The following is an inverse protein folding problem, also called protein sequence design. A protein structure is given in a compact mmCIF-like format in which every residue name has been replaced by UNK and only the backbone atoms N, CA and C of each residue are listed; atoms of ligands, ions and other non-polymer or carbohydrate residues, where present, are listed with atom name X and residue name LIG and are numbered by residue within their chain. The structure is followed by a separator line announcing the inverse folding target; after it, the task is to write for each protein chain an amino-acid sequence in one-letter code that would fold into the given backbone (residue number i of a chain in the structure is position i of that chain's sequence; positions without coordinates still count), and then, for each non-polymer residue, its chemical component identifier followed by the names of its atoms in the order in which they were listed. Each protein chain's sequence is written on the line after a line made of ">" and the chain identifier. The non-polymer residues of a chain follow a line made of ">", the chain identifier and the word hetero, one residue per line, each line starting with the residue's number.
data_IF_937886924512
#
_entry.id   IF_937886924512
#
_cell.length_a   1.000
_cell.length_b   1.000
_cell.length_c   1.000
_cell.angle_alpha   90.00
_cell.angle_beta   90.00
_cell.angle_gamma   90.00
#
_symmetry.space_group_name_H-M   'P 1'
#
loop_
_entity.id
_entity.type
_entity.pdbx_description
1 polymer ?
#
# COMPACT_ATOMS: atom_id res chain seq x y z
N UNK A 1 -45.44 29.50 38.64
CA UNK A 1 -43.63 29.44 38.78
C UNK A 1 -43.61 29.24 40.44
N UNK A 2 -42.56 27.78 40.46
CA UNK A 2 -42.21 27.45 41.83
C UNK A 2 -41.46 28.19 42.48
N UNK A 3 -41.73 29.04 43.65
CA UNK A 3 -41.44 30.16 44.46
C UNK A 3 -40.74 29.43 45.82
N UNK A 4 -39.06 29.52 45.79
CA UNK A 4 -38.03 29.08 46.87
C UNK A 4 -38.34 27.53 46.62
N UNK A 5 -38.37 26.67 46.00
CA UNK A 5 -37.86 25.34 45.57
C UNK A 5 -37.03 25.08 45.81
N UNK A 6 -36.47 23.73 46.51
CA UNK A 6 -35.18 23.75 47.12
C UNK A 6 -34.83 21.97 45.91
N UNK A 7 -33.92 21.79 45.25
CA UNK A 7 -34.36 20.86 44.45
C UNK A 7 -33.63 19.68 45.13
N UNK A 8 -34.04 18.06 45.05
CA UNK A 8 -33.86 17.13 45.36
C UNK A 8 -33.37 16.02 44.69
N UNK A 9 -32.42 15.02 45.18
CA UNK A 9 -32.18 14.22 44.43
C UNK A 9 -33.06 13.28 43.34
N UNK A 10 -33.96 13.29 43.49
CA UNK A 10 -35.29 12.38 42.81
C UNK A 10 -35.69 13.79 41.61
N UNK A 11 -35.26 15.49 41.31
CA UNK A 11 -35.94 16.39 41.20
C UNK A 11 -34.99 16.06 39.69
N UNK A 12 -35.86 16.19 38.81
CA UNK A 12 -35.31 16.25 37.11
C UNK A 12 -35.82 17.57 36.40
N UNK A 13 -34.78 17.64 35.23
CA UNK A 13 -34.80 19.00 34.30
C UNK A 13 -34.97 18.05 33.26
N UNK A 14 -36.07 18.99 31.85
CA UNK A 14 -35.91 18.07 31.03
C UNK A 14 -34.82 18.47 30.03
N UNK A 15 -33.93 18.03 29.02
CA UNK A 15 -33.07 18.01 28.61
C UNK A 15 -32.59 19.95 27.31
N UNK A 16 -34.32 19.81 27.08
CA UNK A 16 -34.47 21.03 26.52
C UNK A 16 -34.25 22.51 27.02
N UNK A 17 -33.73 22.27 29.03
CA UNK A 17 -33.37 23.17 29.30
C UNK A 17 -31.76 23.46 29.24
N UNK A 18 -31.20 23.07 28.49
CA UNK A 18 -29.64 22.95 28.57
C UNK A 18 -29.22 23.20 26.70
N UNK A 19 -28.72 24.21 26.96
CA UNK A 19 -27.77 24.34 25.54
C UNK A 19 -27.67 22.66 24.94
N UNK A 20 -27.43 22.98 23.47
CA UNK A 20 -27.35 21.58 22.65
C UNK A 20 -25.79 21.52 23.30
N UNK A 21 -24.63 22.53 23.14
CA UNK A 21 -23.57 22.15 23.74
C UNK A 21 -22.75 21.57 24.46
N UNK A 22 -23.75 22.12 25.58
CA UNK A 22 -23.72 21.03 27.15
C UNK A 22 -24.66 19.85 26.84
N UNK A 23 -24.91 19.43 26.04
CA UNK A 23 -25.51 17.48 25.93
C UNK A 23 -24.08 16.92 25.74
N UNK A 24 -23.62 16.13 25.99
CA UNK A 24 -22.86 15.46 25.29
C UNK A 24 -23.50 13.92 24.81
N UNK A 25 -23.17 13.76 23.66
CA UNK A 25 -24.07 13.09 22.47
C UNK A 25 -22.63 11.66 22.42
N UNK A 26 -21.15 12.49 22.01
CA UNK A 26 -20.26 11.22 21.18
C UNK A 26 -18.88 11.49 22.49
N UNK A 27 -18.69 10.30 22.46
CA UNK A 27 -16.86 10.38 22.92
C UNK A 27 -16.43 10.30 22.26
N UNK A 28 -15.02 10.69 22.25
CA UNK A 28 -13.53 10.40 21.60
C UNK A 28 -12.70 9.72 22.11
N UNK A 29 -12.06 8.66 21.26
CA UNK A 29 -11.18 7.73 21.46
C UNK A 29 -9.69 7.89 20.59
N UNK A 30 -8.52 8.23 20.98
CA UNK A 30 -7.57 8.31 19.75
C UNK A 30 -6.93 6.79 19.95
N UNK A 31 -6.91 6.15 18.94
CA UNK A 31 -6.42 4.81 18.32
C UNK A 31 -5.19 4.87 17.83
N UNK A 32 -3.95 4.58 19.25
CA UNK A 32 -2.99 4.84 18.91
C UNK A 32 -1.79 3.91 17.61
N UNK A 33 -3.11 2.87 17.27
CA UNK A 33 -2.12 2.24 16.03
C UNK A 33 -2.56 2.71 14.81
N UNK A 34 -4.00 2.54 14.61
CA UNK A 34 -4.16 3.72 13.29
C UNK A 34 -4.23 5.33 13.12
N UNK A 35 -3.56 5.49 14.60
CA UNK A 35 -3.06 7.22 14.72
C UNK A 35 -4.43 7.75 14.36
N UNK A 36 -5.87 7.48 14.51
CA UNK A 36 -7.09 8.29 14.18
C UNK A 36 -8.15 8.47 14.99
N UNK A 37 -8.59 9.22 15.56
CA UNK A 37 -9.36 9.96 16.33
C UNK A 37 -10.77 8.77 16.04
N UNK A 38 -11.35 8.40 16.79
CA UNK A 38 -12.58 7.31 16.68
C UNK A 38 -13.91 8.64 17.65
N UNK A 39 -14.79 8.96 16.52
CA UNK A 39 -15.91 9.46 17.73
C UNK A 39 -16.83 8.24 17.37
N UNK A 40 -17.69 7.95 18.58
CA UNK A 40 -18.32 6.83 19.02
C UNK A 40 -19.89 7.57 19.79
N UNK A 41 -21.40 7.50 19.16
CA UNK A 41 -22.74 7.75 20.17
C UNK A 41 -22.12 7.23 21.76
N UNK A 42 -22.53 8.13 22.25
CA UNK A 42 -23.10 7.40 23.88
C UNK A 42 -24.83 6.60 23.73
N UNK A 43 -25.01 5.89 24.32
CA UNK A 43 -26.57 5.25 24.19
C UNK A 43 -27.39 6.30 25.35
N UNK A 44 -26.07 6.61 26.32
CA UNK A 44 -27.21 7.57 27.33
C UNK A 44 -26.45 9.09 27.19
N UNK A 45 -27.08 10.26 26.23
CA UNK A 45 -26.50 11.25 26.72
C UNK A 45 -25.97 11.92 27.69
N UNK A 46 -25.15 12.46 28.33
CA UNK A 46 -24.25 13.01 29.28
C UNK A 46 -24.58 14.59 29.47
N UNK A 47 -24.62 15.40 30.98
CA UNK A 47 -24.74 16.54 30.89
C UNK A 47 -23.26 17.06 30.96
N UNK A 48 -22.33 18.21 30.24
CA UNK A 48 -21.07 18.52 30.36
C UNK A 48 -21.29 18.82 32.57
N UNK A 49 -19.94 18.89 32.84
CA UNK A 49 -19.70 19.25 33.71
C UNK A 49 -19.84 20.51 33.92
N UNK A 50 -20.42 20.73 34.96
CA UNK A 50 -21.34 22.99 35.13
C UNK A 50 -21.98 23.06 34.14
N UNK A 51 -22.56 22.49 33.36
CA UNK A 51 -23.89 22.96 32.86
C UNK A 51 -25.18 23.30 33.59
N UNK A 52 -25.03 24.64 33.47
CA UNK A 52 -26.64 25.05 34.22
C UNK A 52 -28.08 25.03 33.32
N UNK A 53 -29.23 24.77 34.02
CA UNK A 53 -30.19 25.05 32.94
C UNK A 53 -30.77 26.49 32.46
N UNK A 54 -30.69 26.94 31.39
CA UNK A 54 -30.88 28.13 31.23
C UNK A 54 -32.12 28.33 31.44
N UNK A 55 -33.08 29.49 31.60
CA UNK A 55 -34.03 30.04 32.31
C UNK A 55 -34.84 30.30 30.62
N UNK A 56 -35.48 29.51 30.27
CA UNK A 56 -36.17 29.58 28.92
C UNK A 56 -37.65 29.08 29.15
N UNK A 57 -38.14 30.82 29.91
CA UNK A 57 -39.37 30.72 29.84
C UNK A 57 -40.15 30.96 28.60
N UNK A 58 -41.28 30.41 28.58
CA UNK A 58 -41.99 30.49 26.91
C UNK A 58 -42.53 32.03 27.19
N UNK A 59 -42.23 32.88 27.90
CA UNK A 59 -42.47 34.25 28.36
C UNK A 59 -41.08 35.00 27.82
N UNK A 60 -39.95 34.75 27.69
CA UNK A 60 -39.18 35.53 27.12
C UNK A 60 -39.02 35.69 25.90
N UNK A 61 -39.03 37.15 25.56
CA UNK A 61 -38.74 37.88 24.26
C UNK A 61 -37.51 37.19 23.62
N UNK A 62 -37.65 36.99 22.30
CA UNK A 62 -36.36 36.04 21.28
C UNK A 62 -35.01 37.37 21.32
N UNK A 63 -35.40 38.81 21.56
CA UNK A 63 -34.30 39.42 22.11
C UNK A 63 -33.39 39.45 23.16
N UNK A 64 -33.91 38.75 23.99
CA UNK A 64 -33.62 38.35 25.26
C UNK A 64 -32.90 36.71 25.59
N UNK A 65 -33.50 35.96 24.40
CA UNK A 65 -33.07 34.60 24.59
C UNK A 65 -31.00 34.57 24.01
N UNK A 66 -30.40 33.63 24.88
CA UNK A 66 -28.59 33.65 24.65
C UNK A 66 -28.81 33.00 23.11
N UNK A 67 -28.96 33.91 21.93
CA UNK A 67 -28.71 33.54 20.67
C UNK A 67 -27.36 32.20 20.48
N UNK A 68 -28.08 31.40 20.33
CA UNK A 68 -26.78 30.32 19.69
C UNK A 68 -25.56 31.03 19.23
N UNK A 69 -24.59 31.84 19.47
CA UNK A 69 -23.71 32.19 18.95
C UNK A 69 -22.84 31.24 18.11
N UNK A 70 -22.37 31.12 16.99
CA UNK A 70 -22.00 29.95 16.24
C UNK A 70 -20.29 30.44 16.94
N UNK A 71 -20.23 29.61 17.81
CA UNK A 71 -18.45 29.66 18.72
C UNK A 71 -17.66 29.91 17.00
N UNK A 72 -16.75 30.64 17.44
CA UNK A 72 -16.00 30.66 15.90
C UNK A 72 -14.88 29.75 16.87
N UNK A 73 -14.63 29.36 15.23
CA UNK A 73 -13.08 27.94 15.07
C UNK A 73 -12.05 29.19 15.89
N UNK A 74 -11.53 28.66 17.11
CA UNK A 74 -9.66 29.18 17.21
C UNK A 74 -9.33 28.92 16.34
N UNK A 75 -7.90 30.24 16.26
CA UNK A 75 -6.95 30.34 15.02
C UNK A 75 -6.29 28.97 15.11
N UNK A 76 -5.70 28.75 16.22
CA UNK A 76 -5.36 27.06 16.68
C UNK A 76 -5.69 26.44 15.85
N UNK A 77 -7.26 26.03 16.11
CA UNK A 77 -8.32 24.64 15.93
C UNK A 77 -8.26 24.69 13.55
N UNK A 78 -8.31 26.36 13.71
CA UNK A 78 -8.08 26.24 12.26
C UNK A 78 -7.22 25.71 11.54
N UNK A 79 -5.52 26.52 11.87
CA UNK A 79 -4.55 26.06 11.44
C UNK A 79 -4.69 24.43 11.50
N UNK A 80 -4.71 24.00 12.40
CA UNK A 80 -4.41 22.14 12.81
C UNK A 80 -5.58 21.64 11.42
N UNK A 81 -6.55 21.79 11.23
CA UNK A 81 -7.67 21.94 10.28
C UNK A 81 -7.03 21.76 9.03
N UNK A 82 -6.53 22.79 8.43
CA UNK A 82 -5.53 22.74 7.35
C UNK A 82 -4.39 22.21 6.80
N UNK A 83 -3.86 21.55 8.08
CA UNK A 83 -2.28 20.82 7.96
C UNK A 83 -2.97 19.65 8.50
N UNK A 84 -4.16 19.08 9.12
CA UNK A 84 -4.38 17.73 8.77
C UNK A 84 -4.58 17.43 6.78
N UNK A 85 -5.34 18.73 6.46
CA UNK A 85 -6.05 18.24 5.42
C UNK A 85 -4.73 18.18 4.38
N UNK A 86 -3.92 19.06 4.42
CA UNK A 86 -2.43 18.66 3.71
C UNK A 86 -1.98 17.37 3.27
N UNK A 87 -2.02 16.98 5.30
CA UNK A 87 -0.87 15.79 5.08
C UNK A 87 -2.24 14.74 4.65
N UNK A 88 -3.33 14.69 4.68
CA UNK A 88 -3.99 13.51 4.14
C UNK A 88 -4.20 13.49 2.42
N UNK A 89 -3.97 14.84 2.20
CA UNK A 89 -3.76 14.98 0.78
C UNK A 89 -2.49 14.29 0.02
N UNK A 90 -1.44 14.48 0.77
CA UNK A 90 -0.39 14.04 0.42
C UNK A 90 -0.22 12.51 1.07
N UNK A 91 -0.68 11.81 1.62
CA UNK A 91 -0.79 10.38 1.98
C UNK A 91 -1.50 9.92 0.87
N UNK A 92 -2.80 10.48 0.46
CA UNK A 92 -3.60 9.70 -0.20
C UNK A 92 -2.80 10.05 -1.56
N UNK A 93 -1.92 11.28 -2.24
CA UNK A 93 -1.11 11.25 -3.40
C UNK A 93 -0.59 10.02 -3.34
N UNK A 94 0.22 9.70 -2.24
CA UNK A 94 1.78 8.62 -2.48
C UNK A 94 1.05 7.20 -2.45
N UNK A 95 -0.50 6.96 -1.71
CA UNK A 95 -1.14 5.70 -1.91
C UNK A 95 -1.80 5.40 -3.67
N UNK A 96 -1.61 6.83 -4.10
CA UNK A 96 -2.55 6.63 -5.71
C UNK A 96 -1.35 6.59 -6.61
N UNK A 97 0.03 6.83 -6.04
CA UNK A 97 1.15 6.64 -7.16
C UNK A 97 1.86 5.52 -6.94
N UNK A 98 1.23 5.23 -5.81
CA UNK A 98 2.22 3.90 -5.24
C UNK A 98 1.34 2.63 -6.16
N UNK A 99 0.02 2.82 -6.04
CA UNK A 99 -1.00 1.54 -6.71
C UNK A 99 -1.03 1.47 -8.24
N UNK A 100 -0.06 3.38 -8.46
CA UNK A 100 -0.35 3.40 -10.58
C UNK A 100 1.11 2.61 -10.54
N UNK A 101 2.06 2.40 -9.89
CA UNK A 101 2.88 1.85 -10.24
C UNK A 101 3.13 0.50 -10.22
N UNK A 102 2.62 -0.25 -9.12
CA UNK A 102 2.38 -1.08 -9.22
C UNK A 102 1.82 -2.33 -9.78
N UNK A 103 0.63 -1.11 -10.32
CA UNK A 103 -0.63 -1.48 -11.77
C UNK A 103 0.32 -1.85 -12.88
N UNK A 104 1.53 -0.93 -13.10
CA UNK A 104 2.48 -1.02 -14.52
C UNK A 104 3.46 -1.87 -14.17
N UNK A 105 3.63 -2.46 -13.35
CA UNK A 105 4.62 -3.49 -13.05
C UNK A 105 4.19 -5.11 -12.51
N UNK A 106 3.19 -4.98 -12.71
CA UNK A 106 2.33 -6.65 -12.41
C UNK A 106 1.81 -6.85 -13.22
N UNK A 107 1.64 -8.29 -13.31
CA UNK A 107 1.37 -8.94 -14.86
C UNK A 107 0.11 -10.45 -14.13
N UNK A 108 -0.93 -10.97 -14.80
CA UNK A 108 -1.45 -12.24 -14.50
C UNK A 108 -1.67 -12.84 -15.06
N UNK A 109 -1.11 -12.61 -16.60
CA UNK A 109 -0.93 -13.56 -18.31
C UNK A 109 -0.12 -12.96 -18.58
N UNK A 110 0.80 -14.29 -20.20
CA UNK A 110 1.11 -14.03 -20.54
C UNK A 110 1.56 -12.26 -21.61
N UNK A 111 -0.06 -12.04 -21.58
CA UNK A 111 -0.60 -10.92 -23.25
C UNK A 111 -0.10 -9.75 -22.12
N UNK A 112 -0.29 -9.90 -20.88
CA UNK A 112 0.12 -8.25 -19.96
C UNK A 112 1.42 -8.45 -19.81
N UNK A 113 2.22 -9.67 -19.43
CA UNK A 113 4.06 -9.85 -19.47
C UNK A 113 4.59 -9.06 -20.93
N UNK A 114 3.40 -9.86 -21.85
CA UNK A 114 4.40 -9.40 -23.20
C UNK A 114 4.16 -7.85 -23.52
N UNK A 115 2.89 -7.08 -22.81
CA UNK A 115 2.65 -5.79 -23.25
C UNK A 115 3.65 -5.04 -21.78
N UNK A 116 3.80 -5.68 -20.92
CA UNK A 116 4.99 -4.15 -20.07
C UNK A 116 6.23 -4.59 -20.38
N UNK A 117 6.86 -5.65 -21.32
CA UNK A 117 8.16 -5.66 -21.61
C UNK A 117 8.38 -5.02 -22.85
N UNK A 118 7.64 -4.90 -23.71
CA UNK A 118 6.83 -3.75 -24.65
C UNK A 118 7.14 -2.18 -24.38
N UNK A 119 6.74 -2.49 -23.32
CA UNK A 119 6.31 -0.63 -23.10
C UNK A 119 7.87 -0.35 -21.72
N UNK A 120 8.53 -1.68 -21.23
CA UNK A 120 10.04 -1.08 -20.51
C UNK A 120 11.17 -1.28 -21.53
N UNK A 121 10.75 -2.07 -22.50
CA UNK A 121 11.94 -2.12 -23.30
C UNK A 121 12.85 -3.64 -22.84
N UNK A 122 13.89 -4.18 -23.71
CA UNK A 122 14.56 -5.18 -23.02
C UNK A 122 16.10 -4.68 -23.50
N UNK A 123 17.31 -4.76 -23.15
CA UNK A 123 18.48 -4.48 -23.45
C UNK A 123 18.76 -5.17 -24.90
N UNK A 124 20.09 -4.77 -25.38
CA UNK A 124 20.54 -5.51 -26.61
C UNK A 124 21.10 -6.18 -26.36
N UNK A 125 21.35 -6.64 -25.12
CA UNK A 125 22.20 -7.85 -25.03
C UNK A 125 20.85 -9.03 -25.47
N UNK A 126 19.29 -9.15 -24.75
CA UNK A 126 19.02 -10.23 -25.34
C UNK A 126 17.60 -10.28 -26.26
N UNK A 127 17.43 -10.85 -26.97
CA UNK A 127 16.67 -11.29 -28.17
C UNK A 127 15.17 -11.76 -27.49
N UNK A 128 14.14 -10.99 -27.47
CA UNK A 128 13.10 -11.83 -26.80
C UNK A 128 12.26 -12.25 -28.11
N UNK A 129 11.82 -13.51 -28.22
CA UNK A 129 10.95 -14.46 -28.91
C UNK A 129 9.49 -14.17 -27.94
N UNK A 130 8.39 -13.92 -29.10
CA UNK A 130 7.07 -14.58 -28.37
C UNK A 130 6.68 -15.68 -29.60
N UNK A 131 5.78 -17.02 -29.06
CA UNK A 131 5.47 -17.61 -29.91
C UNK A 131 4.59 -18.39 -29.35
N UNK A 132 3.51 -17.74 -29.40
CA UNK A 132 2.22 -18.67 -29.07
C UNK A 132 1.42 -18.28 -27.47
N UNK A 133 1.87 -19.37 -27.11
CA UNK A 133 1.41 -19.60 -25.43
C UNK A 133 2.84 -19.56 -24.84
N UNK A 134 4.22 -19.26 -25.02
CA UNK A 134 5.16 -19.02 -24.58
C UNK A 134 6.30 -17.93 -24.97
N UNK A 135 7.05 -17.36 -23.85
CA UNK A 135 7.38 -16.17 -24.10
C UNK A 135 9.51 -16.56 -23.82
N UNK A 136 9.87 -16.41 -24.46
CA UNK A 136 11.38 -16.65 -24.10
C UNK A 136 13.03 -15.66 -24.51
N UNK A 137 13.37 -15.21 -23.83
CA UNK A 137 14.39 -13.84 -23.77
C UNK A 137 15.72 -14.64 -23.80
N UNK A 138 16.16 -14.55 -25.03
CA UNK A 138 17.50 -15.41 -25.89
C UNK A 138 18.76 -14.74 -25.38
N UNK A 139 19.69 -15.21 -25.23
CA UNK A 139 21.25 -14.71 -25.37
C UNK A 139 21.62 -15.62 -26.65
N UNK A 140 21.96 -15.05 -27.52
CA UNK A 140 22.91 -15.71 -29.15
C UNK A 140 24.67 -15.34 -28.46
N UNK A 141 25.30 -16.62 -29.34
CA UNK A 141 26.63 -16.11 -29.50
C UNK A 141 26.45 -15.64 -30.87
N UNK A 142 28.51 -15.18 -31.35
CA UNK A 142 29.06 -15.21 -32.48
C UNK A 142 28.57 -16.15 -33.39
N UNK A 143 28.72 -17.09 -32.73
CA UNK A 143 27.70 -18.67 -33.59
C UNK A 143 26.63 -18.75 -33.02
N UNK A 144 25.42 -19.35 -34.02
CA UNK A 144 24.26 -19.98 -33.58
C UNK A 144 23.71 -20.80 -32.54
N UNK A 145 24.60 -20.76 -31.22
CA UNK A 145 24.53 -21.29 -29.99
C UNK A 145 23.47 -20.54 -28.60
N UNK A 146 22.98 -20.94 -28.23
CA UNK A 146 21.94 -20.27 -27.29
C UNK A 146 22.90 -20.21 -25.73
N UNK A 147 23.67 -19.23 -25.15
CA UNK A 147 24.23 -18.95 -24.30
C UNK A 147 23.86 -19.43 -23.12
N UNK A 148 22.65 -18.20 -22.77
CA UNK A 148 21.19 -18.46 -22.20
C UNK A 148 20.43 -18.10 -22.02
N UNK A 149 18.99 -18.47 -21.88
CA UNK A 149 17.76 -18.36 -22.28
C UNK A 149 16.61 -18.32 -20.70
N UNK A 150 15.86 -17.60 -20.84
CA UNK A 150 14.93 -17.51 -19.75
C UNK A 150 13.43 -17.23 -20.53
N UNK A 151 12.96 -18.79 -20.25
CA UNK A 151 11.73 -19.44 -20.71
C UNK A 151 10.60 -18.61 -19.51
N UNK A 152 9.27 -18.51 -20.37
CA UNK A 152 8.04 -18.18 -19.69
C UNK A 152 7.09 -18.78 -19.93
N UNK A 153 6.47 -20.02 -19.48
CA UNK A 153 5.16 -20.85 -19.77
C UNK A 153 3.83 -20.18 -19.76
N UNK A 154 2.56 -20.59 -20.25
CA UNK A 154 1.36 -20.25 -19.46
C UNK A 154 1.03 -19.82 -18.17
N UNK A 155 1.73 -20.54 -17.59
CA UNK A 155 1.09 -20.11 -16.06
C UNK A 155 1.96 -19.21 -15.09
N UNK A 156 2.79 -18.65 -16.07
CA UNK A 156 3.99 -17.67 -15.52
C UNK A 156 5.31 -18.15 -14.91
N UNK A 157 5.22 -19.50 -15.01
CA UNK A 157 6.61 -20.05 -14.74
C UNK A 157 7.54 -19.56 -15.59
N UNK A 158 8.77 -19.10 -14.57
CA UNK A 158 10.25 -18.66 -15.46
C UNK A 158 10.99 -20.15 -14.96
N UNK A 159 11.68 -20.41 -16.37
CA UNK A 159 13.10 -21.72 -15.86
C UNK A 159 14.08 -20.77 -16.73
N UNK A 160 15.09 -20.77 -16.30
CA UNK A 160 16.39 -20.18 -16.67
C UNK A 160 17.22 -21.36 -17.90
N UNK A 161 17.86 -21.81 -18.62
CA UNK A 161 18.97 -22.63 -19.14
C UNK A 161 20.02 -21.56 -19.37
N UNK A 162 21.25 -21.92 -19.36
CA UNK A 162 22.73 -21.49 -18.91
C UNK A 162 23.51 -22.72 -19.40
N UNK A 163 24.60 -22.69 -20.86
CA UNK A 163 25.25 -23.46 -21.39
C UNK A 163 24.43 -24.66 -21.48
N UNK A 164 23.22 -25.11 -22.50
CA UNK A 164 22.31 -25.84 -22.29
C UNK A 164 22.14 -26.76 -21.14
N UNK A 165 21.96 -26.20 -20.05
CA UNK A 165 22.09 -26.68 -18.53
C UNK A 165 21.32 -26.45 -18.28
N UNK A 166 19.68 -26.78 -17.38
CA UNK A 166 18.26 -25.92 -16.61
C UNK A 166 18.91 -25.69 -15.17
N UNK A 167 19.13 -24.52 -15.40
CA UNK A 167 19.52 -24.10 -13.80
C UNK A 167 18.45 -23.89 -12.87
N UNK A 168 18.16 -24.97 -11.29
CA UNK A 168 17.56 -24.62 -10.60
C UNK A 168 17.69 -23.79 -9.47
N UNK A 169 18.97 -22.88 -9.58
CA UNK A 169 19.12 -21.71 -8.60
C UNK A 169 19.53 -20.80 -9.30
N UNK A 170 19.56 -19.43 -9.39
CA UNK A 170 20.40 -18.37 -9.87
C UNK A 170 20.33 -17.09 -8.67
N UNK A 171 21.59 -16.95 -7.72
CA UNK A 171 21.56 -16.63 -6.64
C UNK A 171 20.92 -16.22 -5.50
N UNK A 172 19.21 -15.75 -5.71
CA UNK A 172 18.58 -15.98 -4.32
C UNK A 172 16.90 -16.70 -5.64
N UNK A 173 17.18 -16.64 -6.82
CA UNK A 173 16.00 -17.15 -7.31
C UNK A 173 16.05 -18.75 -7.28
N UNK A 174 15.30 -19.20 -7.07
CA UNK A 174 15.00 -21.27 -7.26
C UNK A 174 13.94 -21.20 -8.40
N UNK A 175 14.46 -22.19 -8.98
CA UNK A 175 13.41 -22.47 -10.14
C UNK A 175 12.58 -23.66 -10.40
N UNK A 176 11.27 -23.99 -11.14
CA UNK A 176 10.46 -22.93 -11.46
C UNK A 176 9.86 -22.05 -10.98
N UNK A 177 10.21 -20.95 -11.46
CA UNK A 177 9.71 -19.49 -9.89
C UNK A 177 8.67 -19.33 -11.21
N UNK A 178 7.12 -18.85 -9.98
CA UNK A 178 6.40 -18.06 -10.67
C UNK A 178 6.22 -16.63 -10.48
N UNK A 179 6.12 -15.79 -11.30
CA UNK A 179 6.75 -14.25 -11.48
C UNK A 179 5.54 -13.18 -12.12
N UNK A 180 5.22 -12.72 -11.07
CA UNK A 180 3.73 -12.00 -11.50
C UNK A 180 3.92 -10.33 -11.44
N UNK A 181 4.98 -9.55 -11.26
CA UNK A 181 6.06 -8.22 -11.29
C UNK A 181 7.12 -8.17 -12.18
N UNK A 182 7.08 -7.30 -13.36
CA UNK A 182 8.31 -6.96 -14.41
C UNK A 182 9.74 -7.14 -13.65
N UNK A 183 9.62 -6.17 -12.80
CA UNK A 183 10.98 -6.17 -12.23
C UNK A 183 11.74 -7.19 -11.21
N UNK A 184 11.39 -8.65 -10.64
CA UNK A 184 11.68 -9.21 -10.95
C UNK A 184 12.29 -10.02 -12.18
N UNK A 185 11.39 -10.17 -13.25
CA UNK A 185 11.77 -11.03 -14.06
C UNK A 185 13.13 -10.13 -14.72
N UNK A 186 13.47 -8.88 -14.73
CA UNK A 186 14.32 -7.90 -15.06
C UNK A 186 15.51 -8.43 -13.93
N UNK A 187 14.99 -8.20 -12.84
CA UNK A 187 16.30 -8.66 -12.40
C UNK A 187 17.11 -10.43 -12.28
N UNK A 188 16.09 -10.90 -12.86
CA UNK A 188 16.40 -12.52 -13.16
C UNK A 188 17.59 -12.32 -14.44
N UNK A 189 16.62 -11.76 -15.07
CA UNK A 189 17.56 -11.53 -16.65
C UNK A 189 18.97 -10.94 -16.27
N UNK A 190 19.22 -9.64 -15.27
CA UNK A 190 20.11 -9.08 -14.80
C UNK A 190 21.38 -9.93 -14.38
N UNK A 191 20.79 -10.69 -13.49
CA UNK A 191 21.78 -11.97 -12.68
C UNK A 191 22.35 -13.16 -13.91
N UNK A 192 21.28 -12.99 -14.60
CA UNK A 192 22.27 -13.93 -15.77
C UNK A 192 23.20 -13.35 -16.52
N UNK A 193 22.95 -11.99 -17.06
CA UNK A 193 23.81 -11.18 -17.34
C UNK A 193 24.84 -10.92 -17.28
N UNK A 194 25.02 -11.02 -15.95
CA UNK A 194 26.34 -10.78 -14.99
C UNK A 194 27.50 -12.03 -14.88
N UNK A 195 25.76 -13.68 -15.14
CA UNK A 195 26.68 -14.72 -14.98
C UNK A 195 27.39 -14.92 -16.34
N UNK A 196 26.77 -14.47 -17.30
CA UNK A 196 27.11 -14.48 -18.46
C UNK A 196 28.70 -13.94 -18.98
N UNK A 197 28.74 -12.53 -18.59
CA UNK A 197 30.16 -12.02 -18.61
C UNK A 197 31.27 -12.76 -17.80
N UNK A 198 30.71 -13.07 -16.32
CA UNK A 198 31.95 -13.57 -15.27
C UNK A 198 32.34 -14.85 -16.36
N UNK A 199 31.18 -15.91 -16.82
CA UNK A 199 32.16 -16.86 -17.66
C UNK A 199 33.10 -16.35 -18.45
N UNK A 200 32.88 -15.27 -19.04
CA UNK A 200 33.52 -14.89 -20.60
C UNK A 200 35.14 -14.52 -20.19
N UNK A 201 35.42 -14.08 -18.89
CA UNK A 201 36.60 -13.25 -18.35
C UNK A 201 37.39 -14.58 -17.72
N UNK A 202 38.05 -15.15 -18.54
CA UNK A 202 39.45 -16.10 -18.20
C UNK A 202 40.05 -15.98 -17.10
N UNK A 203 39.89 -15.91 -15.83
CA UNK A 203 40.52 -16.43 -14.70
C UNK A 203 40.01 -16.69 -13.46
N UNK A 204 40.02 -17.89 -12.75
CA UNK A 204 40.01 -18.36 -11.60
C UNK A 204 38.07 -18.36 -11.62
N UNK A 205 37.38 -17.68 -12.00
CA UNK A 205 35.82 -17.18 -11.68
C UNK A 205 34.78 -18.91 -12.04
N UNK A 206 35.24 -19.17 -12.96
CA UNK A 206 34.75 -20.25 -13.74
C UNK A 206 34.63 -21.45 -12.93
N UNK A 207 35.68 -21.60 -12.49
CA UNK A 207 35.71 -22.79 -11.41
C UNK A 207 33.81 -22.55 -10.35
N UNK A 208 33.88 -21.34 -10.21
CA UNK A 208 32.88 -21.30 -8.63
C UNK A 208 31.30 -21.58 -9.84
N UNK A 209 31.67 -21.02 -11.41
CA UNK A 209 30.06 -21.22 -11.60
C UNK A 209 30.02 -22.44 -12.50
N UNK A 210 31.17 -23.20 -12.87
CA UNK A 210 31.20 -24.78 -13.04
C UNK A 210 30.99 -25.39 -11.70
N UNK A 211 31.24 -25.02 -10.21
CA UNK A 211 30.90 -25.60 -9.18
C UNK A 211 29.27 -25.26 -8.50
N UNK A 212 28.55 -24.27 -9.49
CA UNK A 212 27.04 -24.15 -8.79
C UNK A 212 26.29 -25.05 -10.26
N UNK A 213 26.94 -25.25 -11.44
CA UNK A 213 25.80 -26.09 -12.00
C UNK A 213 26.52 -27.75 -11.73
N UNK A 214 27.66 -27.82 -11.16
CA UNK A 214 27.29 -29.43 -10.86
C UNK A 214 27.18 -29.41 -9.51
N UNK A 215 26.69 -28.13 -8.26
CA UNK A 215 26.43 -28.61 -6.89
C UNK A 215 24.56 -29.03 -7.71
N UNK A 216 24.07 -28.18 -8.93
CA UNK A 216 22.81 -28.25 -9.31
C UNK A 216 22.53 -29.67 -9.80
N UNK A 217 23.57 -30.42 -10.29
CA UNK A 217 23.54 -31.66 -11.46
C UNK A 217 24.06 -32.70 -10.10
N UNK A 218 24.38 -32.51 -9.04
CA UNK A 218 24.96 -33.20 -7.80
C UNK A 218 23.79 -33.41 -6.62
N UNK A 219 22.51 -32.47 -6.68
CA UNK A 219 21.44 -32.77 -5.88
C UNK A 219 19.81 -33.22 -6.85
N UNK A 220 20.85 -34.22 -7.55
CA UNK A 220 19.97 -35.08 -8.16
C UNK A 220 19.96 -36.78 -8.35
N UNK A 221 21.13 -36.84 -7.18
CA UNK A 221 21.10 -38.03 -6.65
C UNK A 221 20.61 -38.03 -5.37
#
# INVERSE_FOLDING_TARGET
>A
MRTNFKPTISSRVCERHFRKEDVLRETEYFDEKSGKLLKIPLQYPKLREGAVPMFISDKCPPSLQPAMIPSRESPSKKRKRLEDKLVQKAQQASIESENAYTKRVSFNNLVELKQCLISQGTDLFWTTIFKGDFLSVIHLTDFPDVLCSVNVDKNLNVSVVYKKVKLKKLGIFQFPLRVTNINVFFEILSSLKVLAHSGATKNSEGIKDILEVLISLLNKI
#
